data_IF_013320052175
#
_entry.id   IF_013320052175
#
_cell.length_a   1.000
_cell.length_b   1.000
_cell.length_c   1.000
_cell.angle_alpha   90.00
_cell.angle_beta   90.00
_cell.angle_gamma   90.00
#
_symmetry.space_group_name_H-M   'P 1'
#
loop_
_entity.id
_entity.type
_entity.pdbx_description
1 polymer ?
#
# COMPACT_ATOMS: atom_id res chain seq x y z
N UNK A 1 -1.22 -11.90 0.51
CA UNK A 1 -2.03 -10.76 0.79
C UNK A 1 -1.32 -9.82 1.91
N UNK A 2 -0.79 -10.28 2.98
CA UNK A 2 0.37 -9.46 3.71
C UNK A 2 1.73 -8.99 3.17
N UNK A 3 2.30 -10.04 1.89
CA UNK A 3 3.28 -9.61 1.44
C UNK A 3 3.69 -8.03 0.77
N UNK A 4 2.38 -7.66 0.43
CA UNK A 4 2.55 -6.56 -0.47
C UNK A 4 2.61 -5.26 0.84
N UNK A 5 2.18 -5.57 1.76
CA UNK A 5 1.82 -4.55 2.62
C UNK A 5 3.40 -4.64 3.21
N UNK A 6 4.05 -5.82 4.24
CA UNK A 6 5.51 -5.82 4.16
C UNK A 6 6.15 -5.59 3.27
N UNK A 7 6.31 -5.67 2.30
CA UNK A 7 7.54 -5.30 1.42
C UNK A 7 7.04 -3.78 1.15
N UNK A 8 6.21 -3.29 1.36
CA UNK A 8 6.19 -1.72 1.39
C UNK A 8 6.12 -0.97 2.59
N UNK A 9 6.06 -2.09 3.70
CA UNK A 9 6.30 -1.50 5.33
C UNK A 9 8.08 -1.74 5.09
N UNK A 10 8.56 -2.45 4.84
CA UNK A 10 10.02 -2.95 5.10
C UNK A 10 10.76 -1.64 4.18
N UNK A 11 10.53 -1.63 2.75
CA UNK A 11 10.78 -0.72 1.74
C UNK A 11 10.96 1.05 2.60
N UNK A 12 10.05 1.08 2.74
CA UNK A 12 9.39 2.49 3.97
C UNK A 12 10.35 3.02 4.94
N UNK A 13 10.73 1.93 5.53
CA UNK A 13 11.44 1.50 7.30
C UNK A 13 12.75 1.69 6.60
N UNK A 14 13.23 1.06 5.49
CA UNK A 14 14.85 0.97 5.30
C UNK A 14 15.61 1.83 5.03
N UNK A 15 16.76 1.98 5.24
CA UNK A 15 17.63 2.94 4.50
C UNK A 15 18.01 2.84 2.99
N UNK A 16 18.54 4.41 2.64
CA UNK A 16 18.73 3.77 1.00
C UNK A 16 19.56 2.62 0.78
N UNK A 17 19.41 2.05 -0.06
CA UNK A 17 20.68 0.85 -0.42
C UNK A 17 19.83 -0.63 -1.13
N UNK A 18 20.73 -1.64 -1.42
CA UNK A 18 20.06 -2.69 -2.06
C UNK A 18 18.99 -3.73 -1.16
N UNK A 19 18.82 -2.91 0.41
CA UNK A 19 18.10 -3.95 1.32
C UNK A 19 16.31 -3.09 0.91
N UNK A 20 16.10 -1.95 0.87
CA UNK A 20 15.38 -1.07 0.18
C UNK A 20 14.62 -1.69 -1.17
N UNK A 21 15.85 -1.94 -1.99
CA UNK A 21 15.49 -2.14 -3.53
C UNK A 21 14.82 -3.04 -3.37
N UNK A 22 14.98 -4.47 -2.76
CA UNK A 22 15.07 -5.61 -2.36
C UNK A 22 13.51 -5.31 -2.01
N UNK A 23 12.88 -4.94 -0.89
CA UNK A 23 11.72 -4.73 -0.21
C UNK A 23 10.74 -4.06 -1.49
N UNK A 24 11.37 -3.29 -2.07
CA UNK A 24 10.24 -2.50 -3.22
C UNK A 24 10.04 -3.50 -4.74
N UNK A 25 11.25 -4.20 -4.77
CA UNK A 25 10.74 -5.47 -5.83
C UNK A 25 10.04 -6.63 -5.33
N UNK A 26 10.18 -6.86 -4.17
CA UNK A 26 8.83 -7.91 -3.96
C UNK A 26 7.70 -7.16 -3.64
N UNK A 27 7.31 -6.25 -3.37
CA UNK A 27 6.11 -5.53 -3.07
C UNK A 27 5.40 -5.43 -4.65
N UNK A 28 6.43 -4.71 -5.71
CA UNK A 28 5.86 -4.94 -6.82
C UNK A 28 5.62 -5.95 -7.37
N UNK A 29 6.31 -7.52 -7.14
CA UNK A 29 6.26 -8.68 -7.78
C UNK A 29 4.11 -8.72 -6.96
N UNK A 30 4.26 -8.35 -5.71
CA UNK A 30 2.86 -9.09 -5.15
C UNK A 30 1.84 -8.09 -5.77
N UNK A 31 2.26 -6.89 -6.03
CA UNK A 31 0.99 -6.02 -6.47
C UNK A 31 0.68 -6.15 -7.77
N UNK A 32 2.10 -7.01 -8.99
CA UNK A 32 1.78 -7.87 -10.14
C UNK A 32 0.73 -8.76 -10.36
N UNK A 33 0.99 -9.41 -8.99
CA UNK A 33 0.12 -10.73 -9.16
C UNK A 33 -1.60 -10.47 -8.75
N UNK A 34 -1.68 -9.25 -7.69
CA UNK A 34 -3.57 -8.60 -7.89
C UNK A 34 -3.31 -7.91 -9.16
N UNK A 35 -2.78 -7.44 -9.89
CA UNK A 35 -3.16 -6.47 -10.80
C UNK A 35 -3.62 -8.05 -11.89
N UNK A 36 -3.02 -9.04 -12.17
CA UNK A 36 -3.62 -10.44 -13.12
C UNK A 36 -4.70 -10.82 -12.55
N UNK A 37 -5.01 -11.03 -10.93
CA UNK A 37 -6.20 -11.23 -10.55
C UNK A 37 -7.22 -10.09 -10.64
N UNK A 38 -7.26 -9.00 -10.61
CA UNK A 38 -7.98 -7.92 -11.08
C UNK A 38 -8.39 -7.89 -12.30
N UNK A 39 -7.55 -7.45 -13.37
CA UNK A 39 -7.99 -7.34 -14.71
C UNK A 39 -9.08 -7.68 -15.35
N UNK A 40 -9.60 -6.88 -16.10
CA UNK A 40 -11.73 -6.94 -16.76
C UNK A 40 -12.19 -6.87 -15.46
N UNK A 41 -12.20 -6.92 -14.27
CA UNK A 41 -13.01 -6.86 -13.55
C UNK A 41 -12.75 -4.92 -12.33
N UNK A 42 -14.51 -4.53 -12.48
CA UNK A 42 -14.73 -4.07 -11.56
C UNK A 42 -13.90 -3.51 -10.21
N UNK A 43 -14.31 -4.87 -9.67
CA UNK A 43 -14.18 -5.10 -8.21
C UNK A 43 -13.27 -6.46 -7.83
N UNK A 44 -12.74 -6.91 -6.85
CA UNK A 44 -12.43 -8.84 -6.87
C UNK A 44 -13.03 -9.70 -6.99
N UNK A 45 -14.55 -9.24 -6.52
CA UNK A 45 -15.95 -9.67 -6.84
C UNK A 45 -16.80 -9.76 -7.76
N UNK A 46 -15.89 -8.99 -8.98
CA UNK A 46 -16.82 -9.25 -10.30
C UNK A 46 -16.91 -7.68 -10.81
N UNK A 47 -18.71 -7.40 -10.59
CA UNK A 47 -19.70 -6.05 -10.34
C UNK A 47 -20.06 -5.51 -9.40
N UNK A 48 -20.05 -6.48 -7.94
CA UNK A 48 -20.28 -5.70 -7.04
C UNK A 48 -18.79 -6.04 -5.80
N UNK A 49 -18.82 -5.75 -5.13
CA UNK A 49 -18.11 -6.34 -3.79
C UNK A 49 -17.87 -7.25 -3.33
N UNK A 50 -17.33 -7.69 -3.15
CA UNK A 50 -16.53 -9.36 -2.99
C UNK A 50 -15.75 -8.84 -1.55
N UNK A 51 -14.98 -10.41 -0.87
CA UNK A 51 -14.58 -10.61 -0.14
C UNK A 51 -13.03 -10.02 0.22
N UNK A 52 -12.76 -10.04 -1.50
CA UNK A 52 -11.22 -9.80 -0.93
C UNK A 52 -10.95 -8.53 -1.65
N UNK A 53 -11.93 -7.48 -2.01
CA UNK A 53 -12.35 -6.11 -2.02
C UNK A 53 -12.18 -5.83 -0.32
N UNK A 54 -12.59 -6.25 0.88
CA UNK A 54 -13.16 -5.75 1.70
C UNK A 54 -12.08 -6.27 2.89
N UNK A 55 -11.29 -7.03 2.21
CA UNK A 55 -9.84 -7.69 2.70
C UNK A 55 -8.65 -7.01 2.39
N UNK A 56 -9.29 -6.52 1.15
CA UNK A 56 -7.33 -5.75 0.51
C UNK A 56 -7.68 -3.66 0.40
N UNK A 57 -9.04 -3.86 0.67
CA UNK A 57 -9.67 -2.31 0.02
C UNK A 57 -9.14 -0.81 1.33
N UNK A 58 -8.00 -1.39 2.08
CA UNK A 58 -7.51 -0.40 2.90
C UNK A 58 -5.93 -0.26 2.53
N UNK A 59 -5.56 -1.09 1.77
CA UNK A 59 -4.10 -1.40 0.65
C UNK A 59 -4.52 -0.01 0.03
N UNK A 60 -4.85 0.59 -0.56
CA UNK A 60 -4.60 2.26 -1.52
C UNK A 60 -4.16 3.25 -0.73
N UNK A 61 -4.96 2.95 0.39
CA UNK A 61 -4.96 3.98 1.02
C UNK A 61 -3.54 4.09 1.97
N UNK A 62 -2.73 2.83 2.32
CA UNK A 62 -1.79 3.12 2.85
C UNK A 62 -0.58 2.89 2.28
N UNK A 63 -0.42 2.37 0.79
CA UNK A 63 0.34 2.51 0.14
C UNK A 63 0.85 3.83 -0.33
N UNK A 64 -0.16 4.44 -0.89
CA UNK A 64 -0.11 6.36 -1.11
C UNK A 64 0.63 7.20 0.21
N UNK A 65 0.41 6.67 1.73
CA UNK A 65 1.16 7.24 2.40
C UNK A 65 2.55 6.54 3.16
N UNK A 66 2.75 5.32 2.73
CA UNK A 66 4.09 4.82 2.46
C UNK A 66 5.00 5.20 1.71
N UNK A 67 4.58 5.34 0.04
CA UNK A 67 5.64 5.80 -0.98
C UNK A 67 5.59 7.50 -0.80
N UNK A 68 4.75 8.45 -0.23
CA UNK A 68 5.34 9.60 0.25
C UNK A 68 6.70 9.15 1.33
N UNK A 69 6.21 8.69 2.91
CA UNK A 69 7.57 8.68 4.03
C UNK A 69 8.73 7.50 2.98
N UNK A 70 8.65 7.32 2.27
CA UNK A 70 9.53 5.98 1.75
C UNK A 70 10.34 6.56 0.81
N UNK A 71 9.73 7.71 0.28
CA UNK A 71 10.24 8.07 -1.28
C UNK A 71 10.46 6.79 -2.10
N UNK A 72 9.58 6.63 -2.35
CA UNK A 72 8.92 5.45 -3.28
C UNK A 72 8.25 5.90 -4.47
N UNK A 73 7.83 4.65 -5.23
CA UNK A 73 6.65 4.43 -6.00
C UNK A 73 6.36 2.96 -5.87
N UNK A 74 5.13 2.65 -6.16
CA UNK A 74 4.45 1.00 -5.89
C UNK A 74 3.48 1.08 -6.55
N UNK A 75 2.37 1.63 -6.55
CA UNK A 75 1.04 1.47 -6.88
C UNK A 75 0.97 2.87 -8.50
N UNK A 76 1.38 2.64 -9.25
CA UNK A 76 1.48 3.50 -10.78
C UNK A 76 0.41 3.37 -11.19
N UNK A 77 -0.22 4.46 -11.83
CA UNK A 77 -1.26 3.64 -13.32
C UNK A 77 -0.69 3.28 -14.40
N UNK A 78 0.23 3.34 -14.81
CA UNK A 78 1.20 3.08 -15.89
C UNK A 78 1.37 1.09 -15.61
N UNK A 79 1.49 1.08 -14.40
CA UNK A 79 2.28 -0.32 -14.55
C UNK A 79 0.92 -1.35 -13.97
N UNK A 80 0.46 -0.64 -12.94
CA UNK A 80 -1.59 -1.35 -12.41
C UNK A 80 -2.51 -0.58 -12.33
N UNK A 81 -3.06 -0.57 -13.86
CA UNK A 81 -4.08 0.31 -14.30
C UNK A 81 -5.44 -0.45 -13.59
N UNK A 82 -5.31 -1.76 -13.57
CA UNK A 82 -6.90 -2.19 -12.98
C UNK A 82 -6.85 -1.95 -11.46
N UNK A 83 -6.03 -2.53 -10.60
CA UNK A 83 -5.56 -2.18 -8.94
C UNK A 83 -6.03 -0.09 -8.95
N UNK A 84 -4.87 0.31 -10.16
CA UNK A 84 -5.33 1.65 -9.28
C UNK A 84 -6.91 1.97 -9.72
N UNK A 85 -7.52 1.82 -10.44
CA UNK A 85 -8.90 1.90 -11.02
C UNK A 85 -9.54 1.66 -9.74
N UNK A 86 -9.54 0.03 -9.80
CA UNK A 86 -10.11 -0.42 -8.28
C UNK A 86 -10.10 0.37 -7.27
N UNK A 87 -8.92 1.14 -6.51
CA UNK A 87 -8.51 1.15 -5.38
C UNK A 87 -9.28 2.61 -5.04
N UNK A 88 -9.33 3.40 -6.85
CA UNK A 88 -9.88 4.55 -6.88
C UNK A 88 -11.88 4.09 -6.45
N UNK A 89 -12.46 3.49 -6.96
CA UNK A 89 -13.69 2.84 -7.09
C UNK A 89 -14.18 2.81 -5.85
N UNK A 90 -13.20 1.34 -5.06
CA UNK A 90 -13.31 1.29 -3.40
C UNK A 90 -13.98 2.65 -3.05
N UNK A 91 -12.68 3.07 -2.70
CA UNK A 91 -12.61 4.51 -2.07
C UNK A 91 -13.56 5.63 -2.07
N UNK A 92 -14.04 5.43 -3.00
CA UNK A 92 -15.31 6.68 -3.31
C UNK A 92 -16.59 5.76 -2.81
N UNK A 93 -16.33 4.30 -2.24
CA UNK A 93 -17.92 4.30 -1.95
C UNK A 93 -18.42 5.02 -0.71
N UNK A 94 -19.43 5.23 -0.63
CA UNK A 94 -19.81 6.54 0.73
C UNK A 94 -19.29 5.96 1.73
N UNK A 95 -19.82 4.36 2.44
CA UNK A 95 -19.69 3.99 3.30
C UNK A 95 -17.86 3.23 3.99
N UNK A 96 -17.61 3.19 2.96
CA UNK A 96 -15.85 2.58 3.25
C UNK A 96 -15.05 4.36 3.01
N UNK A 97 -15.56 5.37 2.46
CA UNK A 97 -15.03 6.71 2.93
C UNK A 97 -15.10 7.18 3.77
N UNK A 98 -16.39 6.90 4.64
CA UNK A 98 -16.91 7.24 5.89
C UNK A 98 -15.85 6.59 7.53
N UNK A 99 -15.60 5.11 6.58
CA UNK A 99 -14.69 4.54 7.65
C UNK A 99 -13.40 4.87 7.62
N UNK A 100 -12.99 5.01 6.43
CA UNK A 100 -11.62 5.23 6.43
C UNK A 100 -10.91 6.53 7.81
N UNK A 101 -9.74 6.56 7.91
CA UNK A 101 -8.81 7.08 8.77
C UNK A 101 -8.60 8.41 7.80
N UNK A 102 -8.74 9.68 8.27
CA UNK A 102 -8.24 11.04 7.36
C UNK A 102 -6.44 10.57 7.22
N UNK A 103 -6.56 11.09 5.83
CA UNK A 103 -4.89 10.68 5.56
C UNK A 103 -3.89 11.52 6.29
N UNK A 104 -4.26 12.70 7.08
CA UNK A 104 -3.67 13.31 7.65
C UNK A 104 -3.10 12.39 8.98
N UNK A 105 -4.17 11.88 9.75
CA UNK A 105 -3.71 10.83 10.92
C UNK A 105 -2.97 9.97 10.12
N UNK A 106 -2.98 8.91 8.96
CA UNK A 106 -1.98 7.96 8.35
C UNK A 106 -0.98 8.91 8.46
N UNK A 107 -0.66 9.67 7.83
CA UNK A 107 0.39 10.35 7.69
C UNK A 107 1.27 10.56 9.08
N UNK A 108 0.49 10.73 10.04
CA UNK A 108 1.05 11.46 10.93
C UNK A 108 1.81 9.73 11.94
N UNK A 109 0.54 9.22 11.86
CA UNK A 109 0.88 7.40 12.42
C UNK A 109 2.12 7.19 11.85
N UNK A 110 2.34 7.43 10.67
CA UNK A 110 3.31 6.37 9.69
C UNK A 110 4.78 7.14 10.19
N UNK A 111 4.70 8.49 10.19
CA UNK A 111 6.20 9.09 10.62
C UNK A 111 6.59 9.08 11.91
N UNK A 112 5.31 9.13 13.00
CA UNK A 112 5.99 8.83 13.95
C UNK A 112 6.46 7.10 14.54
N UNK A 113 5.97 6.34 13.91
CA UNK A 113 6.50 4.98 13.17
C UNK A 113 7.92 4.83 13.09
N UNK A 114 8.08 5.59 12.13
CA UNK A 114 9.32 5.63 10.93
C UNK A 114 10.16 6.22 12.09
N UNK A 115 10.11 7.45 12.76
CA UNK A 115 11.07 8.27 13.64
C UNK A 115 11.64 7.33 14.75
N UNK A 116 10.60 6.53 15.35
CA UNK A 116 10.62 5.47 16.56
C UNK A 116 11.08 4.68 16.10
N UNK A 117 11.33 3.46 14.68
CA UNK A 117 12.07 2.36 14.32
C UNK A 117 13.41 3.21 14.02
N UNK A 118 14.01 4.42 13.56
CA UNK A 118 15.09 4.77 13.68
C UNK A 118 15.52 4.95 14.21
N UNK A 119 14.84 5.50 15.65
CA UNK A 119 15.69 5.62 17.12
C UNK A 119 15.92 4.11 17.41
N UNK A 120 15.53 3.65 17.21
CA UNK A 120 15.97 1.79 17.66
C UNK A 120 16.88 1.34 17.02
N UNK A 121 17.18 1.72 15.68
CA UNK A 121 18.37 1.38 15.32
C UNK A 121 19.61 1.97 15.20
N UNK A 122 19.43 3.04 15.81
CA UNK A 122 20.61 3.98 16.06
C UNK A 122 21.35 4.19 17.01
N UNK A 123 20.40 2.97 18.14
CA UNK A 123 21.02 2.69 19.49
C UNK A 123 21.25 1.46 19.56
N UNK A 124 21.14 0.60 18.36
CA UNK A 124 21.83 -1.06 18.76
C UNK A 124 23.52 -0.70 18.85
N UNK A 125 24.02 -1.73 20.11
CA UNK A 125 24.84 -1.83 20.52
C UNK A 125 26.00 -2.29 19.49
#
# INVERSE_FOLDING_TARGET
MLEVVFGAWRACTAEEGEEKEKAIESALESLAYLEKQIEGKKFFGGEEIGYLDLALGWIPHWLNTMEEAGGMKLLEAERFPSLHEWGHNFIQIPLIKECLPPREKLVNYLNASLTYLRSLSANKP
#
